data_IF_241442509766
#
_entry.id   IF_241442509766
#
_cell.length_a   1.000
_cell.length_b   1.000
_cell.length_c   1.000
_cell.angle_alpha   90.00
_cell.angle_beta   90.00
_cell.angle_gamma   90.00
#
_symmetry.space_group_name_H-M   'P 1'
#
loop_
_entity.id
_entity.type
_entity.pdbx_description
1 polymer ?
#
# COMPACT_ATOMS: atom_id res chain seq x y z
N UNK A 1 -29.79 -10.83 31.66
CA UNK A 1 -29.71 -11.27 30.02
C UNK A 1 -29.21 -9.67 29.59
N UNK A 2 -27.67 -10.11 29.06
CA UNK A 2 -27.04 -8.77 28.73
C UNK A 2 -26.49 -8.90 26.89
N UNK A 3 -27.61 -8.33 26.44
CA UNK A 3 -27.46 -8.15 24.50
C UNK A 3 -26.48 -7.87 24.30
N UNK A 4 -24.89 -8.27 24.14
CA UNK A 4 -23.99 -8.03 23.70
C UNK A 4 -24.06 -7.08 22.93
N UNK A 5 -23.23 -5.84 22.86
CA UNK A 5 -23.88 -5.03 21.53
C UNK A 5 -22.58 -5.26 20.58
N UNK A 6 -22.72 -6.25 19.81
CA UNK A 6 -21.92 -6.18 18.52
C UNK A 6 -21.91 -4.62 17.98
N UNK A 7 -20.75 -4.41 18.48
CA UNK A 7 -19.63 -2.80 17.96
C UNK A 7 -19.64 -3.67 16.23
N UNK A 8 -19.97 -4.08 15.71
CA UNK A 8 -19.54 -4.17 14.51
C UNK A 8 -18.51 -3.15 13.64
N UNK A 9 -17.80 -3.53 12.87
CA UNK A 9 -16.36 -2.62 12.59
C UNK A 9 -16.25 -1.69 12.04
N UNK A 10 -17.56 -1.39 12.10
CA UNK A 10 -17.61 0.06 11.65
C UNK A 10 -19.42 0.80 11.30
N UNK A 11 -19.92 0.86 12.36
CA UNK A 11 -21.17 1.67 12.61
C UNK A 11 -20.74 3.02 12.01
N UNK A 12 -21.85 3.71 11.51
CA UNK A 12 -22.05 5.16 10.81
C UNK A 12 -20.99 6.14 11.73
N UNK A 13 -21.80 5.97 12.79
CA UNK A 13 -21.12 7.18 13.82
C UNK A 13 -19.72 6.86 14.18
N UNK A 14 -18.91 5.54 13.77
CA UNK A 14 -17.31 5.57 14.00
C UNK A 14 -16.58 5.95 12.58
N UNK A 15 -17.02 6.54 11.61
CA UNK A 15 -16.77 7.22 10.24
C UNK A 15 -16.29 8.46 11.10
N UNK A 16 -15.77 8.60 11.71
CA UNK A 16 -15.73 10.07 12.47
C UNK A 16 -13.65 10.39 11.50
N UNK A 17 -13.42 11.77 11.35
CA UNK A 17 -12.51 12.18 10.92
C UNK A 17 -11.19 12.02 11.23
N UNK A 18 -11.25 10.89 12.30
CA UNK A 18 -10.39 10.20 13.16
C UNK A 18 -9.85 8.68 12.15
N UNK A 19 -10.93 8.25 12.43
CA UNK A 19 -10.82 6.44 11.81
C UNK A 19 -10.23 7.13 10.28
N UNK A 20 -10.86 7.73 9.45
CA UNK A 20 -9.80 8.15 8.26
C UNK A 20 -8.65 8.56 8.04
N UNK A 21 -8.40 9.23 9.26
CA UNK A 21 -6.64 9.63 9.24
C UNK A 21 -6.48 8.53 10.05
N UNK A 22 -6.37 7.40 10.69
CA UNK A 22 -5.59 6.79 10.87
C UNK A 22 -5.61 5.52 9.97
N UNK A 23 -6.70 5.77 8.87
CA UNK A 23 -6.48 4.35 7.86
C UNK A 23 -5.34 5.40 6.49
N UNK A 24 -5.63 6.42 6.85
CA UNK A 24 -4.91 6.99 5.82
C UNK A 24 -3.24 6.99 6.03
N UNK A 25 -3.27 7.45 7.56
CA UNK A 25 -1.43 7.30 8.04
C UNK A 25 -1.21 5.38 7.83
N UNK A 26 -1.77 4.27 8.02
CA UNK A 26 -1.22 3.58 8.08
C UNK A 26 -0.95 2.51 6.89
N UNK A 27 -1.99 3.51 5.70
CA UNK A 27 -1.56 2.66 4.01
C UNK A 27 -0.35 3.35 3.75
N UNK A 28 -0.13 4.62 4.48
CA UNK A 28 1.24 5.72 4.23
C UNK A 28 2.42 4.82 4.72
N UNK A 29 2.21 3.82 5.51
CA UNK A 29 3.60 3.28 6.30
C UNK A 29 3.40 1.67 5.66
N UNK A 30 2.38 1.56 5.23
CA UNK A 30 2.77 0.32 4.39
C UNK A 30 3.32 0.50 2.91
N UNK A 31 3.01 1.66 2.23
CA UNK A 31 3.78 1.90 1.18
C UNK A 31 5.16 1.66 1.48
N UNK A 32 5.79 2.94 2.41
CA UNK A 32 6.87 2.72 2.53
C UNK A 32 7.50 1.42 3.07
N UNK A 33 6.81 0.40 4.05
CA UNK A 33 7.30 -0.66 4.31
C UNK A 33 7.69 -2.03 3.37
N UNK A 34 6.24 -1.89 2.48
CA UNK A 34 6.52 -2.21 1.07
C UNK A 34 7.82 -1.94 -0.23
N UNK A 35 8.11 -0.45 -0.08
CA UNK A 35 9.33 -0.01 -0.77
C UNK A 35 10.42 -0.23 -0.26
N UNK A 36 10.87 -0.41 1.13
CA UNK A 36 11.95 -0.74 1.80
C UNK A 36 11.99 -2.25 1.92
N UNK A 37 10.73 -2.90 1.88
CA UNK A 37 10.91 -4.56 1.84
C UNK A 37 11.27 -5.04 0.47
N UNK A 38 10.90 -4.63 -0.79
CA UNK A 38 10.90 -5.20 -2.02
C UNK A 38 12.25 -4.11 -2.36
N UNK A 39 12.88 -3.44 -1.61
CA UNK A 39 14.46 -3.17 -1.89
C UNK A 39 15.62 -3.69 -1.50
N UNK A 40 15.01 -3.97 -0.07
CA UNK A 40 15.65 -4.74 0.48
C UNK A 40 15.96 -5.99 0.29
N UNK A 41 15.27 -6.97 0.08
CA UNK A 41 15.28 -8.63 -0.68
C UNK A 41 15.10 -8.32 -2.29
N UNK A 42 15.08 -7.71 -2.94
CA UNK A 42 15.74 -7.37 -4.52
C UNK A 42 16.92 -7.37 -4.14
N UNK A 43 17.65 -6.48 -3.76
CA UNK A 43 18.99 -6.41 -3.86
C UNK A 43 20.07 -7.42 -3.52
N UNK A 44 18.63 -7.60 -2.34
CA UNK A 44 19.92 -9.24 -1.74
C UNK A 44 19.52 -10.85 -2.92
N UNK A 45 18.33 -10.77 -2.98
CA UNK A 45 17.79 -12.26 -4.03
C UNK A 45 17.66 -11.68 -5.03
N UNK A 46 17.17 -10.63 -5.05
CA UNK A 46 16.66 -10.28 -7.11
C UNK A 46 17.83 -10.87 -7.93
N UNK A 47 17.37 -11.90 -8.77
CA UNK A 47 17.84 -12.77 -9.41
C UNK A 47 17.06 -12.65 -11.18
N UNK A 48 15.49 -11.98 -10.82
CA UNK A 48 14.37 -11.96 -12.57
C UNK A 48 13.76 -10.56 -12.71
N UNK A 49 14.18 -9.77 -13.12
CA UNK A 49 13.55 -8.45 -13.53
C UNK A 49 11.55 -8.78 -13.59
N UNK A 50 11.37 -7.75 -13.04
CA UNK A 50 9.97 -7.61 -13.09
C UNK A 50 9.47 -7.32 -13.98
N UNK A 51 9.42 -6.38 -15.03
CA UNK A 51 9.20 -5.57 -16.02
C UNK A 51 10.64 -5.28 -16.77
N UNK A 52 10.11 -5.33 -17.92
CA UNK A 52 11.19 -4.86 -19.31
C UNK A 52 11.19 -3.15 -19.05
N UNK A 53 10.44 -2.96 -18.86
CA UNK A 53 9.76 -1.16 -18.05
C UNK A 53 10.86 -0.62 -17.57
N UNK A 54 11.19 -1.33 -16.03
CA UNK A 54 11.37 -1.03 -15.07
C UNK A 54 12.55 -2.21 -14.68
N UNK A 55 13.81 -2.68 -15.17
CA UNK A 55 14.41 -3.84 -15.26
C UNK A 55 15.17 -3.87 -13.71
N UNK A 56 15.17 -2.83 -12.76
CA UNK A 56 15.44 -2.75 -11.41
C UNK A 56 14.83 -3.31 -10.25
N UNK A 57 13.28 -3.09 -11.00
CA UNK A 57 12.28 -4.16 -10.24
C UNK A 57 12.51 -5.83 -9.93
N UNK A 58 12.58 -6.33 -9.31
CA UNK A 58 12.74 -7.78 -8.94
C UNK A 58 11.29 -8.45 -8.52
N UNK A 59 11.21 -9.70 -9.22
CA UNK A 59 9.92 -10.25 -8.82
C UNK A 59 10.48 -11.10 -6.81
N UNK A 60 11.62 -11.25 -6.86
CA UNK A 60 11.81 -11.82 -5.16
C UNK A 60 11.99 -9.85 -4.52
N UNK A 61 11.96 -9.42 -5.03
CA UNK A 61 11.77 -7.78 -4.46
C UNK A 61 10.29 -7.61 -3.96
N UNK A 62 9.67 -7.64 -5.36
CA UNK A 62 8.11 -7.76 -4.70
C UNK A 62 7.16 -8.88 -4.02
N UNK A 63 7.70 -9.66 -3.93
CA UNK A 63 7.26 -10.96 -2.76
C UNK A 63 7.85 -10.10 -1.56
N UNK A 64 9.45 -9.48 -0.89
CA UNK A 64 9.53 -9.07 -0.02
C UNK A 64 8.93 -8.00 -0.03
N UNK A 65 7.80 -6.94 -0.49
CA UNK A 65 7.73 -6.15 -0.16
C UNK A 65 5.92 -6.34 0.05
N UNK A 66 5.51 -7.26 -0.34
CA UNK A 66 4.10 -7.38 -0.36
C UNK A 66 4.35 -8.06 1.36
N UNK A 67 4.77 -9.04 1.62
CA UNK A 67 5.68 -9.95 2.76
C UNK A 67 5.85 -9.02 3.77
N UNK A 68 6.49 -7.55 4.21
CA UNK A 68 6.77 -6.87 5.24
C UNK A 68 5.41 -5.64 4.95
N UNK A 69 4.74 -5.71 4.46
CA UNK A 69 3.40 -4.95 3.60
C UNK A 69 2.54 -5.76 5.08
N UNK A 70 2.19 -6.81 4.79
CA UNK A 70 1.49 -7.97 5.25
C UNK A 70 1.76 -7.77 6.85
N UNK A 71 2.70 -8.20 6.72
CA UNK A 71 3.52 -7.98 8.64
C UNK A 71 3.07 -6.63 9.00
N UNK A 72 2.80 -5.67 8.49
CA UNK A 72 3.21 -4.39 9.41
C UNK A 72 1.16 -4.44 9.41
N UNK A 73 0.76 -4.90 8.37
CA UNK A 73 -0.58 -4.26 8.10
C UNK A 73 -1.45 -5.10 9.43
N UNK A 74 -1.13 -6.38 9.29
CA UNK A 74 -1.43 -7.15 10.84
C UNK A 74 -1.28 -6.96 12.43
N UNK A 75 0.23 -6.02 12.27
CA UNK A 75 0.20 -5.29 13.35
C UNK A 75 -0.71 -4.32 13.57
N UNK A 76 -0.78 -3.20 13.00
CA UNK A 76 -1.83 -2.31 12.80
C UNK A 76 -3.30 -2.41 12.89
N UNK A 77 -4.22 -3.93 12.74
CA UNK A 77 -5.05 -4.81 12.65
C UNK A 77 -5.31 -4.97 13.95
N UNK A 78 -4.19 -5.34 14.81
CA UNK A 78 -3.75 -6.24 16.01
C UNK A 78 -4.04 -4.34 16.88
N UNK A 79 -3.76 -3.39 16.77
CA UNK A 79 -3.18 -2.02 17.14
C UNK A 79 -4.54 -1.26 17.40
N UNK A 80 -5.06 -1.51 16.57
CA UNK A 80 -6.74 -0.68 16.31
C UNK A 80 -7.91 -1.86 16.66
N UNK A 81 -7.61 -3.08 17.21
CA UNK A 81 -8.49 -3.70 17.35
C UNK A 81 -9.87 -4.27 16.39
N UNK A 82 -9.26 -4.75 15.05
CA UNK A 82 -10.08 -4.45 13.92
C UNK A 82 -10.34 -6.40 14.27
N UNK A 83 -11.96 -6.21 13.65
CA UNK A 83 -12.74 -7.38 13.43
C UNK A 83 -11.98 -8.84 12.71
N UNK A 84 -11.26 -10.15 12.99
CA UNK A 84 -10.13 -10.29 12.30
C UNK A 84 -9.19 -9.74 11.62
N UNK A 85 -8.39 -9.44 12.82
CA UNK A 85 -7.08 -8.59 12.65
C UNK A 85 -6.11 -9.86 11.51
N UNK A 86 -6.19 -11.06 11.36
CA UNK A 86 -5.71 -11.51 10.51
C UNK A 86 -5.92 -11.37 8.93
N UNK A 87 -6.90 -12.15 9.02
CA UNK A 87 -7.90 -11.68 7.32
C UNK A 87 -7.79 -10.72 7.12
N UNK A 88 -8.21 -9.48 7.82
CA UNK A 88 -8.36 -8.12 7.20
C UNK A 88 -6.99 -7.69 7.12
N UNK A 89 -6.00 -7.64 7.89
CA UNK A 89 -4.57 -7.18 7.43
C UNK A 89 -3.92 -8.56 6.39
N UNK A 90 -4.23 -9.27 5.96
CA UNK A 90 -3.45 -10.09 4.85
C UNK A 90 -4.04 -8.59 3.64
N UNK A 91 -5.17 -9.35 3.29
CA UNK A 91 -6.20 -8.61 2.39
C UNK A 91 -5.73 -7.16 2.20
N UNK A 92 -5.51 -6.67 3.23
CA UNK A 92 -5.10 -4.97 3.50
C UNK A 92 -3.80 -4.61 2.95
N UNK A 93 -2.89 -5.53 3.25
CA UNK A 93 -1.34 -5.61 3.12
C UNK A 93 -1.09 -5.92 1.71
N UNK A 94 -1.67 -6.96 1.14
CA UNK A 94 -1.84 -7.31 -0.56
C UNK A 94 -2.18 -6.33 -1.12
N UNK A 95 -3.34 -5.65 -0.56
CA UNK A 95 -3.89 -4.70 -1.50
C UNK A 95 -3.22 -3.08 -1.41
N UNK A 96 -2.66 -3.37 -0.64
CA UNK A 96 -1.82 -1.58 -0.39
C UNK A 96 -0.34 -2.01 -1.19
N UNK A 97 0.27 -3.40 -1.18
CA UNK A 97 1.37 -3.36 -1.65
C UNK A 97 1.25 -3.69 -3.48
N UNK A 98 0.48 -4.29 -4.00
CA UNK A 98 0.27 -4.53 -5.56
C UNK A 98 0.14 -2.79 -5.79
N UNK A 99 -0.65 -2.25 -5.03
CA UNK A 99 -1.77 -1.14 -5.59
C UNK A 99 -0.30 0.39 -6.19
N UNK A 100 0.58 -0.24 -4.97
CA UNK A 100 1.49 0.80 -4.95
C UNK A 100 2.52 0.59 -6.08
N UNK A 101 3.00 -0.75 -6.48
CA UNK A 101 3.97 -1.49 -7.09
C UNK A 101 2.86 -0.92 -9.01
N UNK A 102 1.63 -0.85 -9.17
CA UNK A 102 0.92 -0.73 -10.17
C UNK A 102 0.93 1.18 -10.31
N UNK A 103 0.79 1.56 -9.26
CA UNK A 103 1.20 3.46 -9.50
C UNK A 103 2.79 3.58 -9.97
N UNK A 104 3.64 3.01 -9.50
CA UNK A 104 4.94 3.06 -9.88
C UNK A 104 5.19 2.58 -11.07
N UNK A 105 4.44 1.37 -11.69
CA UNK A 105 4.85 1.13 -12.67
C UNK A 105 4.31 1.61 -14.41
N UNK A 106 2.86 2.20 -13.72
CA UNK A 106 2.35 3.43 -14.84
C UNK A 106 3.14 4.54 -14.75
N UNK A 107 3.87 4.74 -13.66
CA UNK A 107 4.71 6.44 -14.02
C UNK A 107 6.04 5.64 -14.77
N UNK A 108 6.30 4.75 -14.56
CA UNK A 108 7.67 4.11 -14.75
C UNK A 108 7.54 3.99 -16.27
N UNK A 109 5.86 4.17 -17.15
CA UNK A 109 6.04 3.72 -18.60
C UNK A 109 5.71 5.44 -19.06
N UNK A 110 4.98 6.07 -18.33
CA UNK A 110 4.62 7.52 -18.57
C UNK A 110 5.97 8.23 -18.97
N UNK A 111 6.83 7.80 -18.04
CA UNK A 111 8.34 8.19 -18.11
C UNK A 111 9.17 7.82 -19.65
N UNK A 112 9.07 6.81 -19.61
CA UNK A 112 9.42 6.28 -21.07
C UNK A 112 8.80 6.40 -22.30
N UNK A 113 7.73 6.73 -21.81
CA UNK A 113 7.03 7.17 -23.47
C UNK A 113 6.70 8.38 -23.74
N UNK A 114 7.44 9.82 -22.75
CA UNK A 114 7.71 10.97 -22.53
C UNK A 114 9.49 10.81 -22.96
N UNK A 115 10.07 9.72 -22.87
CA UNK A 115 11.62 9.72 -23.23
C UNK A 115 12.11 10.51 -22.34
N UNK A 116 11.93 10.92 -20.72
CA UNK A 116 12.46 11.60 -19.65
C UNK A 116 12.61 10.24 -18.72
N UNK A 117 13.86 10.24 -17.61
CA UNK A 117 13.76 9.75 -17.17
C UNK A 117 13.58 9.61 -15.64
N UNK A 118 13.66 11.50 -15.08
CA UNK A 118 12.95 11.51 -14.08
C UNK A 118 12.00 12.87 -14.46
N UNK A 119 10.89 12.94 -13.42
CA UNK A 119 10.02 13.71 -13.84
C UNK A 119 9.88 15.00 -13.72
N UNK A 120 11.32 15.78 -12.90
CA UNK A 120 11.36 17.10 -12.91
C UNK A 120 12.54 17.05 -11.80
N UNK A 121 13.18 18.31 -11.75
CA UNK A 121 14.51 18.87 -10.26
C UNK A 121 13.73 19.50 -9.77
N UNK A 122 12.67 19.33 -9.11
CA UNK A 122 12.55 20.05 -7.87
C UNK A 122 12.74 20.08 -7.14
N UNK A 123 13.10 18.47 -6.68
CA UNK A 123 13.80 18.16 -5.43
C UNK A 123 14.87 17.97 -5.40
N UNK A 124 16.31 18.82 -5.07
CA UNK A 124 17.83 19.11 -5.58
C UNK A 124 18.15 17.87 -4.95
N UNK A 125 18.66 16.41 -5.93
CA UNK A 125 19.37 15.20 -5.71
C UNK A 125 18.71 13.85 -5.90
N UNK A 126 16.98 14.56 -5.71
CA UNK A 126 16.12 13.69 -5.33
C UNK A 126 14.93 13.36 -6.44
N UNK A 127 15.03 14.23 -7.21
CA UNK A 127 14.24 14.07 -8.87
C UNK A 127 12.84 14.84 -8.62
N UNK A 128 11.84 14.37 -9.43
CA UNK A 128 10.24 15.26 -9.56
C UNK A 128 9.49 14.90 -8.11
N UNK A 129 8.57 16.00 -7.79
CA UNK A 129 7.53 15.34 -7.02
C UNK A 129 6.67 14.11 -7.62
N UNK A 130 6.39 14.33 -8.70
CA UNK A 130 5.61 12.98 -9.27
C UNK A 130 6.35 11.60 -8.66
N UNK A 131 7.52 11.51 -8.39
CA UNK A 131 8.18 10.31 -8.35
C UNK A 131 8.12 9.97 -6.64
N UNK A 132 7.89 10.65 -6.32
CA UNK A 132 7.68 10.31 -4.75
C UNK A 132 6.11 9.87 -4.29
N UNK A 133 5.40 10.74 -5.10
CA UNK A 133 3.87 10.59 -4.94
C UNK A 133 2.85 9.63 -5.49
N UNK A 134 3.56 9.09 -6.69
CA UNK A 134 3.36 7.76 -8.06
C UNK A 134 2.34 6.66 -6.93
N UNK A 135 3.20 6.33 -6.05
CA UNK A 135 2.56 4.78 -5.32
C UNK A 135 1.08 5.18 -4.04
N UNK A 136 0.90 6.52 -4.64
CA UNK A 136 0.06 7.07 -3.54
C UNK A 136 -1.14 7.29 -4.04
N UNK A 137 -0.97 7.87 -5.32
CA UNK A 137 -2.04 8.41 -6.33
C UNK A 137 -3.07 7.11 -5.95
N UNK A 138 -2.77 6.13 -6.41
CA UNK A 138 -4.05 5.21 -6.65
C UNK A 138 -4.53 4.24 -5.21
N UNK A 139 -3.66 4.49 -4.10
CA UNK A 139 -4.15 4.13 -2.53
C UNK A 139 -5.19 4.34 -2.13
N UNK A 140 -5.42 5.47 -2.07
CA UNK A 140 -6.80 6.10 -1.54
C UNK A 140 -7.96 5.59 -1.91
N UNK A 141 -8.01 5.55 -3.61
CA UNK A 141 -9.33 4.93 -4.17
C UNK A 141 -9.30 4.01 -3.90
N UNK A 142 -8.27 2.87 -3.70
CA UNK A 142 -8.51 1.40 -3.44
C UNK A 142 -8.88 1.06 -2.10
N UNK A 143 -8.27 1.36 -1.35
CA UNK A 143 -8.92 1.98 0.28
C UNK A 143 -10.39 2.26 0.47
N UNK A 144 -11.10 2.89 -0.18
CA UNK A 144 -12.10 3.59 -0.14
C UNK A 144 -12.90 2.21 -0.74
N UNK A 145 -12.68 1.54 -1.53
CA UNK A 145 -13.17 -0.03 -2.37
C UNK A 145 -13.27 -1.09 -1.54
N UNK A 146 -12.10 -0.87 -1.08
CA UNK A 146 -12.44 -2.26 -0.15
C UNK A 146 -12.83 -1.68 1.09
N UNK A 147 -12.86 -0.61 1.81
CA UNK A 147 -13.70 -0.20 2.84
C UNK A 147 -15.17 -0.59 2.62
N UNK A 148 -15.50 -0.10 1.14
CA UNK A 148 -17.18 -0.24 1.00
C UNK A 148 -17.21 -2.29 0.95
N UNK A 149 -16.64 -2.94 0.14
CA UNK A 149 -16.69 -4.28 0.39
C UNK A 149 -16.80 -4.77 1.90
N UNK A 150 -15.92 -4.71 2.40
CA UNK A 150 -15.85 -5.16 4.03
C UNK A 150 -17.02 -4.78 4.74
N UNK A 151 -17.43 -3.67 4.34
CA UNK A 151 -19.11 -3.37 4.82
C UNK A 151 -20.07 -3.91 4.11
N UNK A 152 -19.91 -4.21 3.22
CA UNK A 152 -20.85 -4.95 2.47
C UNK A 152 -20.67 -6.59 3.10
N UNK A 153 -19.93 -7.03 3.49
CA UNK A 153 -19.46 -8.78 4.06
C UNK A 153 -19.90 -8.75 5.23
N UNK A 154 -20.19 -7.71 5.99
CA UNK A 154 -20.08 -7.68 7.74
C UNK A 154 -21.94 -7.25 7.72
#
# INVERSE_FOLDING_TARGET
MIIGSNQGFMSRENLSNTTGLHLTLTSCFLIVASDIGSYFIGKSFGKTSLSPISPSKTIEGLIGGISCSILLAIFFAFLMNWENPLIVGIIYGISISLMALVGDLIESMMKRDAKIKDSGTFLPGHGGILDRIDSYIFTPSILYYIFIILKYLN
#
